data_IF_075760289315
#
_entry.id   IF_075760289315
#
_cell.length_a   1.000
_cell.length_b   1.000
_cell.length_c   1.000
_cell.angle_alpha   90.00
_cell.angle_beta   90.00
_cell.angle_gamma   90.00
#
_symmetry.space_group_name_H-M   'P 1'
#
loop_
_entity.id
_entity.type
_entity.pdbx_description
1 polymer ?
#
# COMPACT_ATOMS: atom_id res chain seq x y z
N UNK A 1 1.25 -20.97 2.43
CA UNK A 1 0.25 -19.66 2.70
C UNK A 1 -0.59 -20.09 4.39
N UNK A 2 -0.58 -19.17 4.99
CA UNK A 2 -1.69 -19.50 5.91
C UNK A 2 -2.57 -18.68 5.98
N UNK A 3 -3.98 -18.62 5.85
CA UNK A 3 -4.95 -17.32 6.19
C UNK A 3 -5.38 -17.52 7.55
N UNK A 4 -5.48 -16.39 8.08
CA UNK A 4 -5.87 -15.45 9.44
C UNK A 4 -6.39 -15.12 9.91
N UNK A 5 -6.93 -14.29 10.70
CA UNK A 5 -7.98 -13.22 11.01
C UNK A 5 -7.48 -12.28 11.81
N UNK A 6 -7.20 -11.23 11.88
CA UNK A 6 -6.49 -10.06 12.93
C UNK A 6 -7.84 -9.49 13.59
N UNK A 7 -7.86 -9.42 14.83
CA UNK A 7 -8.83 -8.85 15.50
C UNK A 7 -8.13 -7.23 15.53
N UNK A 8 -9.69 -6.81 15.16
CA UNK A 8 -9.72 -5.27 14.98
C UNK A 8 -10.63 -4.43 16.27
N UNK A 9 -10.96 -3.43 16.76
CA UNK A 9 -11.71 -3.12 17.43
C UNK A 9 -13.22 -3.44 17.62
N UNK A 10 -13.84 -4.47 18.04
CA UNK A 10 -15.27 -4.63 17.93
C UNK A 10 -15.41 -5.90 16.43
N UNK A 11 -14.32 -5.57 15.73
CA UNK A 11 -14.21 -7.04 14.67
C UNK A 11 -13.00 -7.67 14.32
N UNK A 12 -13.33 -8.33 13.37
CA UNK A 12 -12.40 -8.42 12.70
C UNK A 12 -12.23 -8.84 11.03
N UNK A 13 -10.58 -8.96 10.88
CA UNK A 13 -10.51 -8.67 9.26
C UNK A 13 -9.56 -10.28 8.84
N UNK A 14 -9.77 -10.42 7.73
CA UNK A 14 -8.91 -11.70 7.23
C UNK A 14 -7.43 -11.18 6.62
N UNK A 15 -7.06 -12.07 6.58
CA UNK A 15 -5.60 -11.93 6.36
C UNK A 15 -4.51 -12.99 6.05
N UNK A 16 -3.96 -13.55 4.89
CA UNK A 16 -2.84 -14.18 4.28
C UNK A 16 -1.49 -13.97 4.89
N UNK A 17 -1.01 -15.20 5.38
CA UNK A 17 0.22 -14.85 6.05
C UNK A 17 0.85 -15.66 4.97
N UNK A 18 2.33 -15.12 4.22
CA UNK A 18 3.26 -16.18 3.29
C UNK A 18 4.27 -16.35 4.73
N UNK A 19 4.86 -17.01 4.54
CA UNK A 19 5.96 -17.72 5.53
C UNK A 19 7.22 -17.84 4.50
N UNK A 20 7.83 -16.66 5.24
CA UNK A 20 9.56 -16.88 4.59
C UNK A 20 10.34 -17.01 6.00
N UNK A 21 11.38 -16.03 6.20
CA UNK A 21 12.11 -15.38 7.71
C UNK A 21 11.62 -15.07 8.40
N UNK A 22 12.13 -15.07 9.49
CA UNK A 22 11.35 -14.43 11.18
C UNK A 22 11.91 -12.90 10.61
N UNK A 23 12.97 -12.68 10.50
CA UNK A 23 13.55 -11.65 10.72
C UNK A 23 13.72 -10.53 9.74
N UNK A 24 11.89 -10.91 8.61
CA UNK A 24 11.86 -9.43 8.40
C UNK A 24 10.16 -9.72 7.63
N UNK A 25 9.56 -9.01 7.96
CA UNK A 25 8.27 -8.69 7.45
C UNK A 25 7.51 -7.82 6.67
N UNK A 26 7.29 -8.25 5.76
CA UNK A 26 5.84 -7.20 4.45
C UNK A 26 4.74 -7.00 4.85
N UNK A 27 4.13 -5.80 5.55
CA UNK A 27 2.64 -6.02 5.32
C UNK A 27 2.12 -5.31 3.91
N UNK A 28 1.43 -6.02 3.40
CA UNK A 28 0.94 -5.83 1.94
C UNK A 28 -0.14 -5.00 2.32
N UNK A 29 -0.86 -4.12 1.20
CA UNK A 29 -2.21 -2.98 1.13
C UNK A 29 -2.89 -3.29 0.25
N UNK A 30 -3.83 -3.84 -0.06
CA UNK A 30 -4.60 -3.97 -1.79
C UNK A 30 -5.20 -2.42 -1.73
N UNK A 31 -5.45 -2.20 -3.20
CA UNK A 31 -6.03 -1.13 -3.48
C UNK A 31 -7.73 -0.94 -3.36
N UNK A 32 -8.02 -0.14 -3.44
CA UNK A 32 -10.05 -0.28 -3.77
C UNK A 32 -10.24 -0.58 -4.52
N UNK A 33 -11.40 -1.25 -4.31
CA UNK A 33 -12.09 -2.30 -5.13
C UNK A 33 -11.18 -3.55 -5.31
N UNK A 34 -10.36 -3.97 -4.66
CA UNK A 34 -9.23 -4.91 -4.67
C UNK A 34 -9.80 -5.89 -3.74
N UNK A 35 -9.07 -6.90 -3.80
CA UNK A 35 -8.94 -7.60 -2.37
C UNK A 35 -7.33 -8.40 -2.36
N UNK A 36 -7.18 -9.14 -1.04
CA UNK A 36 -5.62 -9.70 -0.50
C UNK A 36 -5.36 -10.77 -1.91
N UNK A 37 -6.18 -11.47 -2.44
CA UNK A 37 -5.87 -12.92 -3.51
C UNK A 37 -5.16 -11.50 -4.69
N UNK A 38 -5.54 -10.06 -5.43
CA UNK A 38 -4.98 -9.42 -6.52
C UNK A 38 -3.30 -9.45 -6.19
N UNK A 39 -2.87 -9.58 -4.68
CA UNK A 39 -1.53 -8.93 -4.18
C UNK A 39 -0.82 -10.17 -4.61
N UNK A 40 -1.46 -11.94 -4.82
CA UNK A 40 -0.80 -13.10 -4.27
C UNK A 40 0.60 -13.09 -5.47
N UNK A 41 0.33 -12.91 -6.24
CA UNK A 41 1.23 -13.33 -7.39
C UNK A 41 2.71 -12.57 -6.85
N UNK A 42 2.71 -11.03 -6.64
CA UNK A 42 3.60 -9.98 -6.48
C UNK A 42 4.44 -10.30 -4.94
N UNK A 43 3.45 -10.71 -4.15
CA UNK A 43 3.48 -11.21 -2.88
C UNK A 43 4.56 -12.50 -2.52
N UNK A 44 3.99 -13.99 -3.02
CA UNK A 44 4.41 -15.07 -3.52
C UNK A 44 6.10 -14.60 -4.13
N UNK A 45 6.07 -14.26 -5.12
CA UNK A 45 7.48 -13.63 -5.79
C UNK A 45 8.18 -12.92 -4.92
N UNK A 46 8.29 -12.27 -4.08
CA UNK A 46 8.78 -11.30 -2.98
C UNK A 46 9.11 -12.07 -1.60
N UNK A 47 8.60 -12.85 -1.20
CA UNK A 47 8.75 -14.13 -0.46
C UNK A 47 9.93 -14.71 -1.05
N UNK A 48 9.60 -15.39 -1.72
CA UNK A 48 10.16 -16.82 -2.16
C UNK A 48 12.00 -16.01 -2.70
N UNK A 49 12.08 -14.73 -3.15
CA UNK A 49 13.08 -13.76 -3.53
C UNK A 49 14.19 -13.73 -2.69
N UNK A 50 13.93 -12.75 -1.51
CA UNK A 50 13.79 -12.11 -0.62
C UNK A 50 14.08 -12.67 0.68
N UNK A 51 13.20 -13.91 0.97
CA UNK A 51 13.21 -14.45 2.14
C UNK A 51 12.35 -13.71 3.25
N UNK A 52 11.87 -12.77 3.25
CA UNK A 52 10.54 -12.10 3.72
C UNK A 52 9.64 -12.61 4.04
N UNK A 53 9.26 -12.68 5.46
CA UNK A 53 7.56 -13.39 5.28
C UNK A 53 6.33 -11.99 4.94
N UNK A 54 5.52 -12.18 4.62
CA UNK A 54 4.24 -10.95 4.17
C UNK A 54 3.11 -11.50 4.58
N UNK A 55 2.88 -10.19 5.28
CA UNK A 55 1.59 -10.27 5.81
C UNK A 55 0.60 -9.34 4.75
N UNK A 56 -0.63 -10.09 4.35
CA UNK A 56 -1.53 -9.20 3.41
C UNK A 56 -2.95 -8.99 3.78
N UNK A 57 -3.31 -8.34 4.36
CA UNK A 57 -4.41 -7.99 4.73
C UNK A 57 -5.83 -7.68 3.55
N UNK A 58 -7.06 -8.52 4.49
CA UNK A 58 -8.39 -7.73 3.34
C UNK A 58 -8.78 -6.68 4.13
N UNK A 59 -9.87 -5.08 3.63
CA UNK A 59 -9.96 -4.53 4.45
C UNK A 59 -11.30 -4.75 4.52
N UNK A 60 -12.16 -4.21 5.62
CA UNK A 60 -13.25 -4.61 5.76
C UNK A 60 -14.38 -4.45 4.35
N UNK A 61 -15.59 -4.57 4.28
CA UNK A 61 -16.02 -4.56 3.36
C UNK A 61 -15.78 -4.94 1.72
N UNK A 62 -14.32 -5.18 1.77
CA UNK A 62 -13.86 -6.28 0.39
C UNK A 62 -13.62 -7.65 0.64
N UNK A 63 -13.20 -8.37 -0.34
CA UNK A 63 -13.31 -9.86 -0.36
C UNK A 63 -14.33 -10.48 -0.15
N UNK A 64 -14.57 -11.32 1.12
CA UNK A 64 -15.19 -11.88 1.72
C UNK A 64 -15.99 -11.27 2.95
N UNK A 65 -15.71 -10.12 3.30
CA UNK A 65 -16.18 -9.14 4.34
C UNK A 65 -17.77 -9.22 4.09
N UNK A 66 -18.64 -9.07 5.66
CA UNK A 66 -19.92 -8.93 5.42
C UNK A 66 -20.31 -7.46 5.31
N UNK A 67 -19.48 -6.32 5.69
CA UNK A 67 -19.73 -5.03 5.82
C UNK A 67 -19.83 -4.76 3.79
N UNK A 68 -20.69 -3.49 3.97
CA UNK A 68 -19.94 -2.97 2.80
C UNK A 68 -19.54 -2.39 2.54
N UNK A 69 -18.64 -2.36 1.90
CA UNK A 69 -17.00 -1.60 1.55
C UNK A 69 -17.75 0.58 1.45
N UNK A 70 -18.78 0.60 0.89
CA UNK A 70 -19.38 2.05 0.75
C UNK A 70 -20.18 2.81 2.00
N UNK A 71 -20.29 1.86 2.93
CA UNK A 71 -20.97 2.14 4.72
C UNK A 71 -19.70 2.14 5.44
N UNK A 72 -18.03 2.07 4.73
CA UNK A 72 -17.41 1.85 5.88
C UNK A 72 -16.30 3.57 5.58
N UNK A 73 -15.68 4.01 6.52
CA UNK A 73 -14.54 4.82 6.29
C UNK A 73 -13.21 4.51 6.22
N UNK A 74 -12.17 5.02 5.22
CA UNK A 74 -10.99 4.94 4.96
C UNK A 74 -10.25 5.13 6.75
N UNK A 75 -11.08 6.41 7.70
CA UNK A 75 -10.45 6.01 8.97
C UNK A 75 -10.65 4.76 9.57
N UNK A 76 -11.56 3.80 9.60
CA UNK A 76 -11.60 2.22 9.48
C UNK A 76 -10.87 1.59 9.15
N UNK A 77 -11.09 1.30 7.80
CA UNK A 77 -9.35 0.70 7.31
C UNK A 77 -7.97 1.05 7.81
N UNK A 78 -7.70 2.42 8.08
CA UNK A 78 -6.71 2.77 8.64
C UNK A 78 -6.23 1.89 10.29
N UNK A 79 -7.47 1.82 10.70
CA UNK A 79 -7.14 1.44 12.23
C UNK A 79 -6.98 -0.01 11.82
N UNK A 80 -7.41 -1.11 11.06
CA UNK A 80 -7.12 -2.36 10.37
C UNK A 80 -5.92 -2.61 10.31
N UNK A 81 -5.10 -1.28 9.17
CA UNK A 81 -3.73 -1.36 9.10
C UNK A 81 -3.42 -1.34 10.38
N UNK A 82 -3.41 -0.25 10.92
CA UNK A 82 -2.75 -0.43 12.77
C UNK A 82 -2.94 -1.71 13.54
N UNK A 83 -4.10 -2.15 13.42
CA UNK A 83 -4.28 -3.73 14.16
C UNK A 83 -2.95 -4.57 13.26
N UNK A 84 -2.90 -5.27 12.02
CA UNK A 84 -2.19 -5.63 11.41
C UNK A 84 -0.52 -5.16 11.72
N UNK A 85 -0.46 -4.50 11.32
CA UNK A 85 0.90 -3.79 11.94
C UNK A 85 1.79 -4.19 13.29
N UNK A 86 0.47 -3.92 13.97
CA UNK A 86 0.79 -4.36 15.58
C UNK A 86 0.60 -5.74 15.94
N UNK A 87 -0.36 -6.48 15.15
CA UNK A 87 -0.38 -7.94 15.15
C UNK A 87 1.14 -8.43 14.92
N UNK A 88 2.02 -7.90 13.49
CA UNK A 88 3.49 -8.65 13.25
C UNK A 88 4.60 -8.08 14.07
N UNK A 89 3.81 -7.11 15.15
CA UNK A 89 5.11 -6.50 16.59
C UNK A 89 5.22 -8.00 17.15
N UNK A 90 3.68 -8.20 17.69
CA UNK A 90 3.45 -9.44 18.88
C UNK A 90 3.59 -10.83 17.73
N UNK A 91 4.02 -10.97 17.04
CA UNK A 91 4.40 -12.34 16.43
C UNK A 91 5.48 -12.40 16.04
N UNK A 92 6.22 -11.19 15.69
CA UNK A 92 7.54 -10.85 14.98
C UNK A 92 8.03 -10.19 15.66
N UNK A 93 8.46 -9.95 17.15
CA UNK A 93 9.13 -8.72 17.82
C UNK A 93 10.18 -8.43 17.83
N UNK A 94 10.88 -9.05 16.77
CA UNK A 94 12.58 -8.54 16.41
C UNK A 94 12.53 -8.19 14.82
N UNK A 95 11.84 -8.63 14.35
CA UNK A 95 11.65 -8.25 12.63
C UNK A 95 11.28 -7.18 12.08
N UNK A 96 12.58 -7.11 11.35
CA UNK A 96 12.48 -5.57 10.27
C UNK A 96 10.30 -5.27 9.34
N UNK A 97 10.22 -4.70 9.83
CA UNK A 97 8.97 -4.35 9.07
C UNK A 97 9.22 -3.60 7.77
N UNK A 98 8.93 -4.02 6.83
CA UNK A 98 8.32 -3.13 5.51
C UNK A 98 6.94 -3.03 4.87
N UNK A 99 6.81 -2.08 4.70
CA UNK A 99 5.16 -1.81 4.41
C UNK A 99 5.05 -1.47 2.58
N UNK A 100 4.07 -2.69 2.17
CA UNK A 100 3.84 -2.37 0.34
C UNK A 100 2.62 -1.73 0.25
N UNK A 101 1.86 -0.59 -0.22
CA UNK A 101 0.75 -0.11 -0.36
C UNK A 101 0.75 -0.11 -2.28
N UNK A 102 -0.64 -0.37 -2.49
CA UNK A 102 -0.90 -0.21 -3.67
C UNK A 102 -2.24 0.60 -4.13
N UNK A 103 -2.11 1.68 -4.63
CA UNK A 103 -2.97 3.09 -4.70
C UNK A 103 -3.99 3.26 -3.58
N UNK A 104 -4.72 2.93 -3.09
CA UNK A 104 -5.66 3.27 -1.79
C UNK A 104 -4.64 2.71 -0.66
N UNK A 105 -4.26 1.06 -0.66
CA UNK A 105 -3.35 0.89 0.01
C UNK A 105 -1.50 1.79 0.15
N UNK A 106 -1.54 2.42 -0.76
CA UNK A 106 -0.31 3.27 -0.78
C UNK A 106 -1.12 4.64 -0.21
N UNK A 107 -1.64 4.98 -0.15
CA UNK A 107 -2.30 6.12 1.17
C UNK A 107 -2.57 5.91 2.31
N UNK A 108 -3.04 4.35 2.72
CA UNK A 108 -3.25 3.50 3.70
C UNK A 108 -1.68 3.67 4.17
N UNK A 109 -0.74 3.10 3.81
CA UNK A 109 0.67 3.03 4.07
C UNK A 109 1.21 4.37 4.42
N UNK A 110 1.03 5.58 3.68
CA UNK A 110 1.65 6.83 4.09
C UNK A 110 0.84 7.48 5.29
N UNK A 111 -0.58 6.88 5.63
CA UNK A 111 -0.84 7.59 6.59
C UNK A 111 -0.06 6.58 8.26
N UNK A 112 0.38 5.40 7.79
CA UNK A 112 1.24 4.50 9.11
C UNK A 112 2.07 5.34 9.54
N UNK A 113 2.54 5.60 7.99
CA UNK A 113 4.79 6.94 9.07
C UNK A 113 4.37 7.98 10.08
N UNK A 114 3.10 7.75 9.91
CA UNK A 114 3.07 9.02 11.11
C UNK A 114 2.90 8.53 12.81
N UNK A 115 2.30 6.93 12.74
CA UNK A 115 1.98 6.56 13.28
C UNK A 115 3.05 4.89 14.30
N UNK A 116 3.51 4.33 13.38
CA UNK A 116 4.37 3.07 13.59
C UNK A 116 5.96 3.63 12.89
N UNK A 117 6.77 2.92 13.50
CA UNK A 117 8.42 3.12 12.99
C UNK A 117 8.34 1.55 12.20
N UNK A 118 8.95 1.84 10.80
CA UNK A 118 9.28 0.87 10.18
C UNK A 118 10.40 1.13 8.57
N UNK A 119 10.96 0.03 8.75
CA UNK A 119 12.38 0.41 7.48
C UNK A 119 12.17 0.43 5.98
N UNK A 120 11.01 0.56 5.15
CA UNK A 120 10.76 0.51 3.98
C UNK A 120 9.69 0.76 4.07
N UNK A 121 9.23 1.74 2.75
CA UNK A 121 7.73 2.01 2.37
C UNK A 121 7.72 1.98 0.77
N UNK A 122 7.11 1.07 0.58
CA UNK A 122 6.92 0.53 -1.18
C UNK A 122 5.53 1.06 -1.19
N UNK A 123 5.58 2.25 -2.41
CA UNK A 123 4.51 2.76 -3.01
C UNK A 123 4.06 2.66 -4.28
N UNK A 124 3.11 1.88 -4.76
CA UNK A 124 2.44 1.08 -5.77
C UNK A 124 1.66 2.11 -6.50
N UNK A 125 2.13 2.93 -7.60
CA UNK A 125 0.47 4.19 -8.03
C UNK A 125 -0.10 4.55 -7.00
N UNK A 126 0.67 5.20 -5.83
CA UNK A 126 -0.04 5.22 -4.62
C UNK A 126 -0.96 6.86 -5.39
N UNK A 127 -2.48 6.34 -4.47
CA UNK A 127 -3.16 7.94 -4.51
C UNK A 127 -3.09 8.15 -2.77
N UNK A 128 -3.63 9.67 -3.44
CA UNK A 128 -4.56 10.64 -2.30
C UNK A 128 -5.67 10.71 -2.11
N UNK A 129 -5.75 11.54 -1.13
CA UNK A 129 -7.44 11.64 -0.85
C UNK A 129 -7.23 13.04 -0.12
N UNK A 130 -8.46 13.76 -0.42
CA UNK A 130 -8.56 14.93 0.48
C UNK A 130 -8.89 14.35 1.95
N UNK A 131 -7.85 15.44 3.10
CA UNK A 131 -8.35 15.39 4.23
C UNK A 131 -9.17 14.62 5.01
N UNK A 132 -10.68 15.63 4.50
CA UNK A 132 -12.51 15.19 4.62
C UNK A 132 -12.39 14.02 4.19
N UNK A 133 -11.95 13.05 3.13
CA UNK A 133 -11.90 11.88 2.62
C UNK A 133 -12.17 11.03 3.22
N UNK A 134 -10.92 10.89 4.51
CA UNK A 134 -10.14 9.88 5.50
C UNK A 134 -11.69 9.75 6.83
N UNK A 135 -12.55 10.90 6.58
CA UNK A 135 -13.51 10.68 7.60
C UNK A 135 -15.23 10.87 7.39
N UNK A 136 -14.94 10.77 5.82
CA UNK A 136 -16.18 10.33 5.18
C UNK A 136 -16.35 8.84 5.03
N UNK A 137 -17.61 8.53 4.51
CA UNK A 137 -18.13 7.20 4.23
C UNK A 137 -17.98 7.26 2.87
N UNK A 138 -17.45 6.06 2.75
CA UNK A 138 -17.07 5.46 0.88
C UNK A 138 -17.72 6.03 -0.14
N UNK A 139 -19.02 5.89 0.33
CA UNK A 139 -20.23 6.37 -0.55
C UNK A 139 -20.40 7.88 -0.74
N UNK A 140 -19.40 8.26 0.04
CA UNK A 140 -19.76 10.08 -0.04
C UNK A 140 -18.77 10.67 -0.43
N UNK A 141 -17.59 9.59 -0.40
CA UNK A 141 -16.42 10.32 -1.51
C UNK A 141 -16.66 10.12 -3.03
N UNK A 142 -16.76 11.71 -3.30
CA UNK A 142 -16.92 12.30 -4.87
C UNK A 142 -15.10 11.57 -5.96
N UNK A 143 -15.38 10.30 -6.23
CA UNK A 143 -14.21 9.59 -6.89
C UNK A 143 -14.08 9.85 -8.34
N UNK A 144 -15.57 10.81 -8.86
CA UNK A 144 -15.14 11.13 -10.28
C UNK A 144 -14.41 12.43 -10.47
N UNK A 145 -14.18 13.18 -9.26
CA UNK A 145 -13.60 14.32 -9.25
C UNK A 145 -11.76 14.08 -8.58
N UNK A 146 -11.80 12.80 -8.39
CA UNK A 146 -10.26 12.53 -7.83
C UNK A 146 -8.81 12.90 -8.27
N UNK A 147 -8.91 13.04 -9.86
CA UNK A 147 -7.95 13.34 -10.43
C UNK A 147 -7.98 14.81 -10.21
N UNK A 148 -8.77 15.57 -10.64
CA UNK A 148 -8.80 17.33 -10.23
C UNK A 148 -7.66 17.39 -9.16
N UNK A 149 -7.37 17.13 -7.93
CA UNK A 149 -6.92 17.64 -6.97
C UNK A 149 -5.59 17.00 -6.74
N UNK A 150 -5.85 15.70 -7.44
CA UNK A 150 -4.21 14.97 -7.61
C UNK A 150 -3.18 15.07 -8.32
N UNK A 151 -3.68 16.22 -9.61
CA UNK A 151 -3.12 16.88 -10.52
C UNK A 151 -3.01 18.34 -9.99
N UNK A 152 -3.56 19.01 -8.96
CA UNK A 152 -2.95 19.86 -8.37
C UNK A 152 -1.90 20.57 -7.75
N UNK A 153 -1.07 21.04 -7.97
CA UNK A 153 -0.07 21.03 -7.04
C UNK A 153 -0.11 21.90 -5.78
N UNK A 154 -0.57 22.96 -5.78
CA UNK A 154 -1.46 23.96 -4.55
C UNK A 154 -1.53 22.95 -3.54
N UNK A 155 -2.40 21.61 -4.01
CA UNK A 155 -3.42 21.14 -3.06
C UNK A 155 -2.35 20.13 -2.64
N UNK A 156 -1.27 19.43 -3.60
CA UNK A 156 -0.42 18.23 -3.19
C UNK A 156 0.77 19.04 -2.19
N UNK A 157 0.96 20.73 -2.64
CA UNK A 157 2.09 21.14 -1.66
C UNK A 157 1.76 21.61 -0.50
N UNK A 158 0.49 21.54 0.20
CA UNK A 158 -0.34 21.59 1.46
C UNK A 158 -0.99 20.68 2.28
N UNK A 159 -0.87 19.65 1.25
CA UNK A 159 -1.33 18.66 1.99
C UNK A 159 -0.40 17.76 3.41
N UNK A 160 -1.61 18.23 4.49
CA UNK A 160 -1.13 17.80 5.56
C UNK A 160 -0.40 16.39 6.33
N UNK A 161 -1.18 15.68 5.29
CA UNK A 161 -0.79 14.28 5.60
C UNK A 161 0.98 14.03 5.02
N UNK A 162 1.06 14.99 3.60
CA UNK A 162 2.56 14.63 2.86
C UNK A 162 3.64 15.43 3.91
N UNK A 163 2.73 16.61 4.58
CA UNK A 163 3.95 17.49 5.40
C UNK A 163 4.20 16.65 6.50
N UNK A 164 3.44 15.82 7.03
CA UNK A 164 3.84 14.72 7.44
C UNK A 164 4.78 13.37 8.04
N UNK A 165 4.47 13.16 6.52
CA UNK A 165 5.33 11.73 6.11
C UNK A 165 6.68 12.26 5.62
N UNK A 166 7.15 13.79 5.28
CA UNK A 166 8.41 13.92 4.97
C UNK A 166 9.02 13.80 6.25
N UNK A 167 8.60 13.59 6.98
CA UNK A 167 9.36 12.81 8.81
C UNK A 167 9.50 11.63 8.36
N UNK A 168 9.12 11.04 7.50
CA UNK A 168 9.66 9.49 7.89
C UNK A 168 11.21 9.28 7.43
N UNK A 169 11.84 8.14 8.24
CA UNK A 169 13.19 7.88 8.49
C UNK A 169 13.31 6.86 7.71
N UNK A 170 12.46 6.04 7.22
CA UNK A 170 13.20 5.05 6.85
C UNK A 170 13.04 5.12 5.09
N UNK A 171 13.57 3.87 4.30
CA UNK A 171 13.73 4.26 2.99
C UNK A 171 12.39 4.17 2.11
N UNK A 172 12.29 4.87 0.89
CA UNK A 172 11.01 4.60 0.02
C UNK A 172 11.56 4.42 -1.72
N UNK A 173 10.35 3.41 -2.03
CA UNK A 173 10.37 3.14 -3.48
C UNK A 173 9.10 3.75 -3.77
N UNK A 174 9.04 4.49 -4.69
CA UNK A 174 7.71 4.79 -5.31
C UNK A 174 7.26 3.99 -7.52
N UNK A 175 6.49 3.33 -7.22
CA UNK A 175 6.56 2.60 -8.46
C UNK A 175 5.95 3.38 -9.19
N UNK A 176 5.54 4.02 -10.14
CA UNK A 176 4.73 4.79 -11.05
C UNK A 176 4.02 3.61 -12.64
N UNK A 177 3.29 4.43 -12.99
CA UNK A 177 2.84 3.41 -14.76
C UNK A 177 2.29 4.93 -15.35
N UNK A 178 3.12 4.62 -16.85
CA UNK A 178 3.07 5.66 -17.60
C UNK A 178 1.97 5.81 -17.78
N UNK A 179 0.74 4.78 -17.88
CA UNK A 179 -1.03 4.85 -18.74
C UNK A 179 -1.23 4.86 -17.33
N UNK A 180 -1.44 5.71 -16.61
CA UNK A 180 -1.97 5.64 -14.86
C UNK A 180 -3.35 6.43 -15.32
N UNK A 181 -4.59 5.86 -15.54
CA UNK A 181 -5.68 6.76 -15.52
C UNK A 181 -6.13 7.25 -14.06
N UNK A 182 -5.73 6.72 -12.68
CA UNK A 182 -6.48 7.03 -11.27
C UNK A 182 -5.29 8.03 -11.00
N UNK A 183 -4.19 7.84 -11.31
CA UNK A 183 -2.86 8.32 -10.01
C UNK A 183 -2.47 8.99 -11.18
N UNK A 184 -2.33 10.52 -11.22
CA UNK A 184 -1.47 11.19 -11.89
C UNK A 184 -0.08 11.24 -11.88
N UNK A 185 0.89 11.71 -12.80
CA UNK A 185 2.16 12.00 -12.67
C UNK A 185 2.42 12.59 -11.46
N UNK A 186 1.87 13.81 -11.43
CA UNK A 186 1.81 14.91 -10.57
C UNK A 186 1.83 14.42 -8.61
N UNK A 187 1.36 13.45 -8.71
CA UNK A 187 0.71 12.95 -7.17
C UNK A 187 2.23 12.19 -7.19
N UNK A 188 2.37 10.65 -7.83
CA UNK A 188 3.46 9.84 -7.59
C UNK A 188 5.35 11.26 -7.63
N UNK A 189 5.33 12.31 -8.54
CA UNK A 189 6.56 12.68 -8.26
C UNK A 189 6.59 13.73 -6.47
N UNK A 190 5.02 13.83 -6.57
CA UNK A 190 5.06 14.20 -5.05
C UNK A 190 5.41 13.48 -3.80
N UNK A 191 5.32 12.02 -3.83
CA UNK A 191 5.46 11.14 -3.22
C UNK A 191 7.20 10.92 -3.12
N UNK A 192 7.72 10.58 -4.72
CA UNK A 192 9.40 10.46 -4.95
C UNK A 192 9.73 11.73 -4.09
N UNK A 193 9.21 13.21 -4.09
CA UNK A 193 9.78 14.50 -3.65
C UNK A 193 10.03 14.33 -2.21
N UNK A 194 8.74 13.86 -1.23
CA UNK A 194 8.22 14.15 0.44
C UNK A 194 9.44 13.28 1.07
N UNK A 195 9.29 11.42 0.31
CA UNK A 195 10.41 10.73 0.80
C UNK A 195 11.63 10.50 -0.10
N UNK A 196 12.23 11.78 -0.28
CA UNK A 196 13.24 11.77 -1.22
C UNK A 196 13.47 9.66 -1.68
N UNK A 197 12.73 9.26 -2.33
CA UNK A 197 12.18 8.22 -2.41
C UNK A 197 13.00 7.75 -3.86
N UNK A 198 13.40 6.42 -4.05
CA UNK A 198 14.16 5.60 -5.44
C UNK A 198 12.86 5.61 -5.85
N UNK A 199 12.63 5.68 -7.34
CA UNK A 199 11.66 5.45 -8.52
C UNK A 199 11.78 4.36 -9.20
N UNK A 200 10.72 3.70 -9.86
CA UNK A 200 10.63 2.76 -11.04
C UNK A 200 9.31 2.90 -11.69
N UNK A 201 9.92 3.17 -13.14
CA UNK A 201 9.04 3.25 -14.18
C UNK A 201 8.59 2.17 -15.02
N UNK A 202 7.17 2.23 -14.70
CA UNK A 202 6.51 1.01 -15.81
C UNK A 202 6.08 1.76 -16.94
N UNK A 203 7.00 1.01 -17.74
CA UNK A 203 6.69 2.10 -19.28
C UNK A 203 5.13 0.97 -19.73
N UNK A 204 4.30 1.69 -20.46
CA UNK A 204 2.93 1.36 -21.02
C UNK A 204 1.89 0.59 -19.99
N UNK A 205 2.38 0.59 -18.86
CA UNK A 205 1.69 -0.03 -17.93
C UNK A 205 0.35 1.04 -17.26
N UNK A 206 -1.06 0.38 -17.30
CA UNK A 206 -2.04 0.97 -16.80
C UNK A 206 -2.23 1.31 -15.11
N UNK A 207 -2.76 1.91 -14.65
CA UNK A 207 -3.01 2.05 -12.97
C UNK A 207 -2.99 0.30 -12.24
N UNK A 208 -3.74 -0.80 -13.04
CA UNK A 208 -3.55 -2.29 -12.30
C UNK A 208 -2.37 -2.62 -13.12
N UNK A 209 -1.90 -3.79 -12.18
CA UNK A 209 -1.17 -4.88 -12.92
C UNK A 209 -1.29 -5.54 -13.92
N UNK A 210 -0.43 -5.51 -14.89
CA UNK A 210 -0.43 -5.61 -16.51
C UNK A 210 -0.60 -7.22 -16.27
N UNK A 211 -1.31 -7.97 -15.99
CA UNK A 211 -1.32 -9.80 -16.04
C UNK A 211 -1.14 -10.04 -17.45
N UNK A 212 -1.52 -9.19 -18.75
CA UNK A 212 -1.63 -9.70 -19.89
C UNK A 212 -0.40 -8.78 -20.59
N UNK A 213 0.70 -8.09 -19.88
CA UNK A 213 2.00 -7.90 -20.04
C UNK A 213 2.84 -9.00 -20.74
N UNK A 214 3.40 -8.34 -21.39
CA UNK A 214 5.07 -9.61 -21.40
C UNK A 214 5.69 -10.69 -20.68
N UNK A 215 5.85 -11.73 -20.42
CA UNK A 215 6.61 -12.16 -19.35
C UNK A 215 7.54 -11.78 -18.60
N UNK A 216 8.68 -11.26 -19.44
CA UNK A 216 9.71 -10.48 -19.25
C UNK A 216 9.50 -9.19 -18.53
N UNK A 217 8.18 -8.40 -19.33
CA UNK A 217 8.02 -7.31 -18.36
C UNK A 217 7.40 -7.26 -17.04
N UNK A 218 6.85 -8.35 -17.07
CA UNK A 218 6.21 -8.84 -15.54
C UNK A 218 7.12 -8.87 -14.75
N UNK A 219 8.26 -9.84 -15.13
CA UNK A 219 9.44 -9.88 -14.07
C UNK A 219 10.43 -8.60 -13.82
N UNK A 220 10.73 -8.18 -14.68
CA UNK A 220 11.10 -7.03 -14.58
C UNK A 220 10.60 -6.37 -13.53
N UNK A 221 9.60 -6.02 -13.51
CA UNK A 221 8.76 -5.21 -12.87
C UNK A 221 8.93 -5.67 -11.20
N UNK A 222 8.70 -7.19 -11.35
CA UNK A 222 8.81 -8.39 -10.22
C UNK A 222 10.09 -7.78 -9.58
N UNK A 223 11.41 -8.00 -10.49
CA UNK A 223 12.28 -7.74 -10.01
C UNK A 223 13.06 -6.92 -9.36
N UNK A 224 12.48 -5.76 -10.59
CA UNK A 224 12.59 -4.47 -9.74
C UNK A 224 12.94 -3.92 -8.16
N UNK A 225 11.36 -4.38 -7.85
CA UNK A 225 10.77 -4.64 -6.04
C UNK A 225 11.89 -5.35 -5.63
N UNK A 226 12.40 -6.61 -5.66
CA UNK A 226 12.65 -7.26 -5.56
C UNK A 226 13.71 -7.00 -4.80
N UNK A 227 14.88 -6.43 -5.44
CA UNK A 227 15.90 -6.19 -5.72
C UNK A 227 16.56 -4.97 -5.36
N UNK A 228 15.50 -3.83 -4.95
CA UNK A 228 15.32 -2.61 -3.95
C UNK A 228 15.00 -3.24 -2.63
N UNK A 229 14.10 -3.91 -2.22
CA UNK A 229 13.87 -4.52 -0.73
C UNK A 229 15.50 -5.32 -0.47
N UNK A 230 16.35 -6.29 -1.32
CA UNK A 230 17.87 -6.95 -1.01
C UNK A 230 18.56 -5.87 -0.67
N UNK A 231 18.73 -4.53 -0.99
CA UNK A 231 19.80 -3.43 -0.95
C UNK A 231 19.68 -3.05 0.63
N UNK A 232 19.70 -3.47 1.53
CA UNK A 232 19.64 -3.34 2.99
C UNK A 232 21.44 -3.79 3.82
#
# INVERSE_FOLDING_TARGET
MKNLVIDCVGYSIDADLYEGGDDKVLLVLHGWNSNKKSQEELTSYLVDETGTSALVIEYSGHGKSSLDAMEVRPAQHFLEVIAAFDWIKEEYPNAEVSVMGTSYGGYMAVQLTKYRDFKNLILRVPAIYTPRDFYSLNKDIDRQHERRYREDKDFLNSHPLLARASKFQGRALVVWHELDEYVPKETTDKYIEVFNADSYFAKGWKHSFKTDAPKDEQEAYKKAISDWLKQQ
#
